data_IF_098706795709
#
_entry.id   IF_098706795709
#
_cell.length_a   1.000
_cell.length_b   1.000
_cell.length_c   1.000
_cell.angle_alpha   90.00
_cell.angle_beta   90.00
_cell.angle_gamma   90.00
#
_symmetry.space_group_name_H-M   'P 1'
#
loop_
_entity.id
_entity.type
_entity.pdbx_description
1 polymer ?
#
# COMPACT_ATOMS: atom_id res chain seq x y z
N UNK A 1 -68.17 31.81 27.67
CA UNK A 1 -67.02 31.91 28.00
C UNK A 1 -66.09 30.36 28.41
N UNK A 2 -65.03 30.57 27.75
CA UNK A 2 -63.80 29.66 27.46
C UNK A 2 -64.30 28.81 26.38
N UNK A 3 -62.94 29.17 25.68
CA UNK A 3 -62.37 28.23 24.50
C UNK A 3 -61.54 27.51 24.87
N UNK A 4 -61.45 25.95 24.56
CA UNK A 4 -59.52 26.05 23.95
C UNK A 4 -58.82 25.31 22.74
N UNK A 5 -57.94 26.09 23.14
CA UNK A 5 -56.58 25.97 21.61
C UNK A 5 -56.56 24.68 21.28
N UNK A 6 -56.04 24.58 19.93
CA UNK A 6 -55.98 23.45 18.73
C UNK A 6 -54.42 24.23 18.56
N UNK A 7 -53.50 23.31 19.01
CA UNK A 7 -51.97 23.57 18.66
C UNK A 7 -52.18 22.79 17.20
N UNK A 8 -51.25 23.46 16.59
CA UNK A 8 -50.84 23.18 14.72
C UNK A 8 -48.92 22.97 14.72
N UNK A 9 -48.43 22.19 14.36
CA UNK A 9 -47.01 22.25 14.20
C UNK A 9 -47.11 21.98 12.79
N UNK A 10 -45.67 22.98 12.23
CA UNK A 10 -44.88 22.94 10.94
C UNK A 10 -45.34 23.65 10.13
N UNK A 11 -44.30 24.32 9.86
CA UNK A 11 -43.84 24.72 8.50
C UNK A 11 -43.90 25.20 7.60
N UNK A 12 -43.32 27.04 7.29
CA UNK A 12 -42.55 27.66 6.51
C UNK A 12 -43.53 28.03 4.85
N UNK A 13 -44.08 29.61 5.10
CA UNK A 13 -44.58 30.31 4.38
C UNK A 13 -43.63 30.43 3.13
N UNK A 14 -43.87 30.21 1.74
CA UNK A 14 -43.00 30.56 0.78
C UNK A 14 -43.72 31.65 0.29
N UNK A 15 -42.67 32.70 -0.39
CA UNK A 15 -42.66 33.80 -1.38
C UNK A 15 -42.00 35.14 -1.23
N UNK A 16 -40.84 34.85 -1.70
CA UNK A 16 -40.75 35.17 -3.33
C UNK A 16 -41.39 37.19 -3.71
N UNK A 17 -40.32 37.69 -3.60
CA UNK A 17 -40.69 38.91 -4.59
C UNK A 17 -39.00 39.60 -4.67
N UNK A 18 -38.61 39.35 -5.76
CA UNK A 18 -38.42 40.31 -7.09
C UNK A 18 -37.30 41.85 -6.56
N UNK A 19 -36.70 41.61 -7.43
CA UNK A 19 -37.07 41.79 -9.51
C UNK A 19 -34.86 42.15 -9.81
N UNK A 20 -35.18 41.93 -10.77
CA UNK A 20 -33.71 42.28 -11.61
C UNK A 20 -32.85 41.41 -12.08
N UNK A 21 -32.56 41.17 -13.56
CA UNK A 21 -33.36 41.10 -14.39
C UNK A 21 -32.21 41.45 -15.77
N UNK A 22 -32.39 40.10 -16.52
CA UNK A 22 -31.50 40.05 -18.11
C UNK A 22 -29.62 40.04 -17.76
N UNK A 23 -29.08 39.16 -18.24
CA UNK A 23 -29.70 38.21 -19.76
C UNK A 23 -28.28 36.91 -19.89
N UNK A 24 -29.48 35.95 -20.25
CA UNK A 24 -28.81 35.05 -21.74
C UNK A 24 -29.62 33.39 -21.54
N UNK A 25 -29.80 33.65 -22.57
CA UNK A 25 -30.40 32.21 -22.89
C UNK A 25 -30.32 30.80 -22.41
N UNK A 26 -31.12 30.23 -21.88
CA UNK A 26 -31.38 28.52 -22.13
C UNK A 26 -30.40 28.11 -21.96
N UNK A 27 -31.12 26.71 -21.32
CA UNK A 27 -30.77 25.02 -21.22
C UNK A 27 -29.35 24.50 -21.83
N UNK A 28 -29.00 23.24 -21.24
CA UNK A 28 -29.29 22.37 -19.67
C UNK A 28 -28.46 22.34 -18.87
N UNK A 29 -28.79 21.60 -17.62
CA UNK A 29 -28.00 21.10 -16.65
C UNK A 29 -27.03 21.66 -15.52
N UNK A 30 -27.73 22.01 -14.80
CA UNK A 30 -27.01 21.61 -13.18
C UNK A 30 -26.02 22.17 -13.07
N UNK A 31 -25.39 22.79 -12.45
CA UNK A 31 -23.84 23.51 -11.84
C UNK A 31 -24.58 22.68 -10.03
N UNK A 32 -23.95 21.84 -9.71
CA UNK A 32 -23.96 21.74 -8.35
C UNK A 32 -22.62 20.33 -8.61
N UNK A 33 -21.90 20.92 -7.52
CA UNK A 33 -20.55 19.73 -6.51
C UNK A 33 -19.09 19.17 -7.81
N UNK A 34 -18.89 19.66 -7.96
CA UNK A 34 -16.92 19.63 -7.81
C UNK A 34 -17.08 18.24 -6.69
N UNK A 35 -16.16 17.29 -7.07
CA UNK A 35 -15.60 16.67 -6.12
C UNK A 35 -14.48 15.83 -6.95
N UNK A 36 -13.63 16.62 -7.45
CA UNK A 36 -12.43 15.24 -7.88
C UNK A 36 -12.10 14.71 -7.08
N UNK A 37 -12.25 13.27 -7.32
CA UNK A 37 -11.97 12.37 -6.56
C UNK A 37 -10.41 12.26 -7.05
N UNK A 38 -9.51 12.72 -5.90
CA UNK A 38 -8.14 12.36 -5.88
C UNK A 38 -7.49 10.84 -6.86
N UNK A 39 -6.79 11.31 -7.73
CA UNK A 39 -5.59 10.28 -7.77
C UNK A 39 -5.31 9.57 -6.46
N UNK A 40 -5.74 8.10 -6.68
CA UNK A 40 -5.07 6.98 -5.88
C UNK A 40 -3.82 7.19 -6.27
N UNK A 41 -3.46 8.14 -5.18
CA UNK A 41 -1.58 7.90 -4.35
C UNK A 41 -1.55 6.57 -4.37
N UNK A 42 -0.96 5.95 -5.66
CA UNK A 42 0.21 4.94 -5.44
C UNK A 42 1.20 5.11 -4.98
N UNK A 43 1.61 5.58 -3.48
CA UNK A 43 2.16 6.00 -2.69
C UNK A 43 3.40 5.56 -3.07
N UNK A 44 4.61 5.48 -3.29
CA UNK A 44 5.83 4.88 -3.49
C UNK A 44 5.87 4.01 -2.00
N UNK A 45 5.75 2.61 -2.84
CA UNK A 45 6.60 1.40 -2.15
C UNK A 45 7.64 1.76 -1.72
N UNK A 46 8.19 3.10 -0.58
CA UNK A 46 9.40 2.85 -0.52
C UNK A 46 10.11 2.05 0.25
N UNK A 47 10.43 0.24 0.10
CA UNK A 47 10.40 -0.47 0.85
C UNK A 47 11.99 -0.20 1.62
N UNK A 48 12.54 0.56 0.54
CA UNK A 48 13.90 1.28 1.69
C UNK A 48 13.02 2.68 1.99
N UNK A 49 13.61 2.59 3.92
CA UNK A 49 12.91 3.59 4.47
C UNK A 49 14.06 5.43 4.10
N UNK A 50 13.15 6.37 3.77
CA UNK A 50 13.87 7.60 3.58
C UNK A 50 14.60 8.45 3.99
N UNK A 51 14.18 8.43 5.49
CA UNK A 51 14.59 9.13 6.19
C UNK A 51 15.91 8.31 7.58
N UNK A 52 16.46 7.07 6.49
CA UNK A 52 18.13 6.77 7.14
C UNK A 52 18.90 6.56 5.51
N UNK A 53 18.93 8.03 5.03
CA UNK A 53 19.82 7.86 3.71
C UNK A 53 21.52 7.37 3.97
N UNK A 54 21.87 7.27 5.21
CA UNK A 54 23.15 6.67 5.61
C UNK A 54 23.31 5.25 5.49
N UNK A 55 21.97 4.83 5.14
CA UNK A 55 21.87 3.34 4.47
C UNK A 55 21.74 3.02 2.76
N UNK A 56 22.05 3.78 2.38
CA UNK A 56 21.52 3.61 1.09
C UNK A 56 23.15 3.61 0.29
N UNK A 57 24.20 3.94 0.61
CA UNK A 57 25.92 3.17 0.25
C UNK A 57 25.49 1.53 1.06
N UNK A 58 25.30 1.23 1.69
CA UNK A 58 25.11 -0.06 2.18
C UNK A 58 24.18 -1.12 1.70
N UNK A 59 23.03 -0.65 1.17
CA UNK A 59 22.24 -1.10 0.73
C UNK A 59 22.49 -1.49 -0.97
N UNK A 60 22.95 -0.64 -1.47
CA UNK A 60 23.97 -0.54 -2.83
C UNK A 60 25.38 -1.64 -2.65
N UNK A 61 25.92 -1.85 -1.86
CA UNK A 61 26.85 -2.78 -1.45
C UNK A 61 26.30 -4.51 -1.69
N UNK A 62 25.22 -5.04 -1.10
CA UNK A 62 24.46 -5.94 -1.22
C UNK A 62 24.71 -6.38 -2.00
N UNK A 63 25.14 -7.96 -2.74
CA UNK A 63 25.12 -8.54 -3.71
C UNK A 63 24.65 -10.18 -2.45
N UNK A 64 23.48 -11.23 -3.16
CA UNK A 64 23.49 -12.02 -2.90
C UNK A 64 25.17 -13.43 -2.86
N UNK A 65 24.52 -14.42 -2.62
CA UNK A 65 26.01 -15.45 -2.37
C UNK A 65 26.42 -15.83 -3.88
N UNK A 66 25.39 -15.72 -4.89
CA UNK A 66 25.90 -15.73 -6.03
C UNK A 66 26.50 -14.44 -7.04
N UNK A 67 27.06 -13.30 -5.87
CA UNK A 67 27.15 -12.09 -6.32
C UNK A 67 26.78 -11.22 -6.96
N UNK A 68 25.58 -11.58 -7.43
CA UNK A 68 24.27 -10.68 -8.06
C UNK A 68 23.84 -9.49 -6.71
N UNK A 69 23.94 -8.45 -7.61
CA UNK A 69 23.56 -7.52 -6.79
C UNK A 69 21.73 -7.03 -6.48
N UNK A 70 21.69 -6.82 -5.34
CA UNK A 70 20.40 -7.15 -4.25
C UNK A 70 19.37 -5.90 -5.03
N UNK A 71 19.42 -4.90 -5.55
CA UNK A 71 19.24 -3.67 -5.49
C UNK A 71 19.01 -3.29 -7.39
N UNK A 72 18.44 -3.74 -8.36
CA UNK A 72 18.79 -3.19 -9.32
C UNK A 72 17.28 -2.81 -9.72
N UNK A 73 17.13 -1.36 -9.06
CA UNK A 73 15.52 -1.23 -9.31
C UNK A 73 14.38 -1.41 -8.83
N UNK A 74 14.27 -2.39 -8.24
CA UNK A 74 13.44 -3.31 -7.06
C UNK A 74 13.78 -2.59 -5.79
N UNK A 75 12.99 -2.14 -5.21
CA UNK A 75 12.84 -1.81 -3.74
C UNK A 75 12.47 -3.08 -3.04
N UNK A 76 13.67 -2.97 -2.15
CA UNK A 76 13.58 -4.36 -1.18
C UNK A 76 12.75 -4.02 0.17
N UNK A 77 11.82 -4.97 0.63
CA UNK A 77 10.73 -4.59 1.49
C UNK A 77 11.10 -5.36 3.01
N UNK A 78 10.83 -4.25 4.33
CA UNK A 78 10.74 -4.95 4.95
C UNK A 78 9.86 -6.12 5.29
N UNK A 79 10.30 -7.25 5.64
CA UNK A 79 9.34 -8.79 5.62
C UNK A 79 9.27 -9.12 6.82
N UNK A 80 8.65 -10.35 7.33
CA UNK A 80 8.58 -10.94 8.17
C UNK A 80 9.76 -12.79 7.92
N UNK A 81 10.89 -12.40 8.52
CA UNK A 81 11.70 -13.89 7.85
C UNK A 81 11.15 -14.41 9.36
N UNK A 82 11.81 -15.66 8.82
CA UNK A 82 12.22 -17.02 10.13
C UNK A 82 12.57 -18.36 9.21
N UNK A 83 13.59 -19.00 10.43
CA UNK A 83 13.95 -20.00 10.46
C UNK A 83 13.44 -21.40 10.11
N UNK A 84 13.46 -21.93 9.25
CA UNK A 84 12.35 -23.75 9.49
C UNK A 84 13.63 -24.49 9.69
N UNK A 85 13.39 -25.10 10.94
CA UNK A 85 14.67 -26.21 11.36
C UNK A 85 14.24 -27.23 10.71
N UNK A 86 12.96 -27.76 10.28
CA UNK A 86 12.68 -29.12 9.21
C UNK A 86 13.16 -29.03 7.91
N UNK A 87 13.45 -27.71 7.13
CA UNK A 87 13.62 -27.56 5.99
C UNK A 87 15.19 -26.95 5.89
N UNK A 88 15.83 -26.64 7.02
CA UNK A 88 17.17 -26.12 7.22
C UNK A 88 17.60 -24.51 6.29
N UNK A 89 16.11 -23.77 6.61
CA UNK A 89 16.48 -22.47 5.63
C UNK A 89 15.48 -21.74 5.89
N UNK A 90 15.21 -20.37 5.31
CA UNK A 90 14.40 -19.02 5.78
C UNK A 90 13.33 -19.32 4.78
N UNK A 91 12.18 -19.16 5.77
CA UNK A 91 10.91 -18.19 5.46
C UNK A 91 10.66 -17.43 5.15
N UNK A 92 9.96 -16.19 4.31
CA UNK A 92 9.43 -15.28 4.56
C UNK A 92 7.69 -15.31 4.26
N UNK A 93 7.31 -14.58 5.48
CA UNK A 93 5.80 -14.13 5.01
C UNK A 93 5.71 -13.16 3.87
N UNK A 94 4.98 -12.86 2.83
CA UNK A 94 4.54 -11.94 2.05
C UNK A 94 3.09 -12.11 1.92
N UNK A 95 2.43 -10.73 1.51
CA UNK A 95 1.27 -10.75 0.94
C UNK A 95 1.33 -10.77 -0.63
N UNK A 96 0.10 -10.64 -0.99
CA UNK A 96 -0.20 -10.93 -2.51
C UNK A 96 -0.61 -9.50 -2.84
N UNK A 97 -0.23 -8.87 -3.43
CA UNK A 97 0.08 -7.71 -4.20
C UNK A 97 -1.52 -7.52 -4.65
N UNK A 98 -2.24 -8.38 -5.43
CA UNK A 98 -3.41 -8.38 -6.03
C UNK A 98 -4.61 -8.84 -5.04
N UNK A 99 -4.18 -9.26 -3.56
CA UNK A 99 -5.88 -9.64 -3.11
C UNK A 99 -4.85 -8.89 -1.49
N UNK A 100 -5.07 -7.62 -1.39
CA UNK A 100 -4.23 -7.43 0.00
C UNK A 100 -4.86 -7.58 1.47
N UNK A 101 -6.01 -7.74 0.91
CA UNK A 101 -7.21 -8.23 2.06
C UNK A 101 -6.77 -9.45 2.68
N UNK A 102 -5.97 -10.24 2.18
CA UNK A 102 -5.34 -11.72 2.43
C UNK A 102 -4.54 -11.60 3.73
N UNK A 103 -4.12 -13.09 4.11
CA UNK A 103 -3.34 -13.07 5.42
C UNK A 103 -2.15 -13.16 4.17
N UNK A 104 -0.70 -13.05 4.61
CA UNK A 104 0.38 -13.16 4.12
C UNK A 104 0.81 -14.78 4.44
N UNK A 105 1.17 -15.52 3.15
CA UNK A 105 1.60 -16.50 2.93
C UNK A 105 3.28 -16.50 3.09
N UNK A 106 3.13 -18.11 3.69
CA UNK A 106 4.77 -18.53 3.91
C UNK A 106 5.49 -18.76 2.73
N UNK A 107 6.68 -18.71 2.19
CA UNK A 107 7.44 -18.90 1.52
C UNK A 107 8.92 -19.33 1.56
N UNK A 108 9.47 -20.50 1.02
CA UNK A 108 10.70 -20.79 1.54
C UNK A 108 11.79 -20.10 0.53
N UNK A 109 12.90 -19.88 1.13
CA UNK A 109 13.98 -18.78 0.15
C UNK A 109 15.07 -20.18 0.15
N UNK A 110 15.58 -19.91 -0.93
CA UNK A 110 16.89 -20.69 -1.74
C UNK A 110 18.17 -19.62 -0.66
N UNK A 111 19.08 -20.58 0.10
CA UNK A 111 19.91 -20.45 0.34
C UNK A 111 20.72 -19.66 -0.17
N UNK A 112 20.73 -19.94 -1.24
CA UNK A 112 22.23 -19.14 -2.16
C UNK A 112 21.87 -17.58 -2.42
N UNK A 113 20.40 -17.02 -2.06
CA UNK A 113 20.07 -15.38 -1.91
C UNK A 113 19.89 -15.22 -0.96
N UNK A 114 20.23 -15.68 0.19
CA UNK A 114 20.53 -15.29 1.66
C UNK A 114 22.12 -14.71 1.84
N UNK A 115 21.56 -13.21 2.25
CA UNK A 115 22.52 -12.53 2.70
C UNK A 115 23.13 -13.02 3.90
N UNK A 116 24.54 -13.21 3.96
CA UNK A 116 25.58 -13.57 5.41
C UNK A 116 25.81 -12.10 6.20
N UNK A 117 25.81 -10.97 5.81
CA UNK A 117 26.54 -10.12 6.28
C UNK A 117 25.63 -9.40 7.00
N UNK A 118 26.08 -8.75 8.03
CA UNK A 118 25.54 -7.73 9.54
C UNK A 118 24.19 -6.92 8.58
N UNK A 119 22.92 -7.11 9.09
CA UNK A 119 22.11 -6.36 9.06
C UNK A 119 21.88 -5.33 9.77
N UNK A 120 21.83 -4.33 8.82
CA UNK A 120 22.23 -2.68 9.31
C UNK A 120 21.18 -1.97 9.16
N UNK A 121 19.66 -2.39 8.86
CA UNK A 121 18.36 -2.06 8.25
C UNK A 121 17.68 -2.07 9.76
N UNK A 122 18.18 -3.31 10.69
CA UNK A 122 17.25 -3.46 11.79
C UNK A 122 16.13 -4.74 11.81
N UNK A 123 15.47 -4.84 10.41
CA UNK A 123 14.26 -5.94 10.14
C UNK A 123 15.16 -6.64 9.02
N UNK A 124 14.54 -7.85 9.25
CA UNK A 124 14.40 -8.67 8.01
C UNK A 124 14.07 -7.99 6.63
N UNK A 125 14.88 -7.97 5.87
CA UNK A 125 14.52 -7.24 4.38
C UNK A 125 14.79 -8.49 3.06
N UNK A 126 13.58 -8.18 2.33
CA UNK A 126 13.24 -9.09 0.92
C UNK A 126 13.40 -8.37 -0.37
N UNK A 127 14.00 -8.82 -1.33
CA UNK A 127 14.09 -8.43 -2.85
C UNK A 127 13.40 -9.13 -3.28
N UNK A 128 12.15 -9.05 -4.10
CA UNK A 128 11.59 -9.88 -4.51
C UNK A 128 10.40 -9.58 -5.48
N UNK A 129 9.98 -10.19 -6.59
CA UNK A 129 8.90 -9.64 -7.26
C UNK A 129 7.74 -10.74 -7.14
N UNK A 130 6.36 -10.62 -8.03
CA UNK A 130 5.93 -11.35 -7.59
C UNK A 130 5.34 -11.80 -9.14
N UNK A 131 5.45 -13.69 -9.58
CA UNK A 131 4.63 -13.96 -10.98
C UNK A 131 3.37 -14.89 -10.26
N UNK A 132 2.90 -14.19 -11.48
CA UNK A 132 1.47 -14.99 -11.07
C UNK A 132 1.18 -16.04 -12.55
N UNK A 133 0.85 -17.47 -12.38
CA UNK A 133 0.25 -18.31 -12.99
C UNK A 133 -1.16 -17.89 -13.63
N UNK A 134 -1.73 -18.33 -14.57
CA UNK A 134 -2.46 -18.77 -15.37
C UNK A 134 -4.06 -18.60 -14.73
N UNK A 135 -3.88 -19.12 -13.12
CA UNK A 135 -4.94 -19.66 -12.03
C UNK A 135 -5.00 -18.17 -11.42
N UNK A 136 -3.85 -17.89 -11.43
CA UNK A 136 -3.84 -16.36 -10.43
C UNK A 136 -2.62 -16.83 -9.06
N UNK A 137 -2.54 -17.93 -9.17
CA UNK A 137 -1.49 -18.09 -8.18
C UNK A 137 -0.21 -17.82 -8.57
N UNK A 138 0.02 -16.95 -7.00
CA UNK A 138 0.91 -16.14 -6.71
C UNK A 138 2.62 -16.92 -6.44
N UNK A 139 3.38 -16.90 -7.65
CA UNK A 139 5.10 -17.70 -7.29
C UNK A 139 5.83 -15.96 -6.71
N UNK A 140 6.59 -16.30 -5.65
CA UNK A 140 7.74 -15.05 -5.46
C UNK A 140 8.82 -16.00 -6.25
N UNK A 141 9.09 -14.64 -7.21
CA UNK A 141 10.87 -14.73 -7.92
C UNK A 141 11.09 -13.96 -6.64
N UNK A 142 12.49 -14.42 -5.95
CA UNK A 142 13.37 -13.89 -5.33
C UNK A 142 14.58 -13.74 -5.93
N UNK A 143 15.28 -12.23 -5.38
CA UNK A 143 16.39 -11.74 -5.48
C UNK A 143 17.48 -12.14 -4.22
N UNK A 144 17.00 -11.76 -3.36
CA UNK A 144 17.72 -11.44 -1.68
C UNK A 144 16.94 -11.42 -1.26
N UNK A 145 17.55 -11.89 0.49
CA UNK A 145 16.97 -12.42 1.25
C UNK A 145 17.96 -11.59 2.13
N UNK A 146 17.83 -10.49 3.27
CA UNK A 146 18.88 -10.44 4.38
C UNK A 146 18.18 -10.83 5.64
N UNK A 147 18.10 -11.54 6.94
CA UNK A 147 17.40 -12.03 7.73
C UNK A 147 18.02 -10.98 8.79
N UNK A 148 16.42 -10.77 9.60
CA UNK A 148 16.77 -9.52 11.04
C UNK A 148 17.67 -10.18 11.70
N UNK A 149 18.11 -9.43 12.80
CA UNK A 149 18.55 -9.46 14.17
C UNK A 149 17.77 -10.53 14.62
N UNK A 150 17.99 -11.80 15.45
CA UNK A 150 17.62 -12.59 15.97
C UNK A 150 16.41 -13.96 15.38
N UNK A 151 16.40 -13.89 13.74
CA UNK A 151 15.63 -15.28 13.44
C UNK A 151 15.92 -16.44 13.28
#
# INVERSE_FOLDING_TARGET
MEFPAQGRVVGAQRTVGREGGARICRDRSAALLGAAIALAATGPASAHDPHKPELNAWFKSLKNKAGAPCCDGGDGERARAEWDMGKAGYKVQLKNPQRPDEPGTWFMVPDTLVIQQPNLSGAAMVWWWPSYDIDGTMTPQWRCLIPGPGS
#
